data_IF_011146712974
#
_entry.id   IF_011146712974
#
_cell.length_a   1.000
_cell.length_b   1.000
_cell.length_c   1.000
_cell.angle_alpha   90.00
_cell.angle_beta   90.00
_cell.angle_gamma   90.00
#
_symmetry.space_group_name_H-M   'P 1'
#
loop_
_entity.id
_entity.type
_entity.pdbx_description
1 polymer ?
#
# COMPACT_ATOMS: atom_id res chain seq x y z
N UNK A 1 -34.43 -43.18 -15.55
CA UNK A 1 -34.00 -43.31 -14.18
C UNK A 1 -33.31 -42.25 -13.71
N UNK A 2 -32.21 -42.03 -14.54
CA UNK A 2 -31.44 -41.13 -14.45
C UNK A 2 -31.66 -39.61 -14.54
N UNK A 3 -32.79 -39.61 -15.61
CA UNK A 3 -32.89 -37.90 -16.21
C UNK A 3 -34.59 -37.31 -15.64
N UNK A 4 -34.82 -38.31 -14.11
CA UNK A 4 -36.12 -37.96 -13.50
C UNK A 4 -35.40 -37.49 -12.17
N UNK A 5 -34.19 -37.75 -11.33
CA UNK A 5 -32.89 -37.23 -10.70
C UNK A 5 -32.94 -36.25 -10.97
N UNK A 6 -32.10 -35.78 -12.24
CA UNK A 6 -31.65 -34.48 -12.68
C UNK A 6 -32.56 -32.92 -12.97
N UNK A 7 -33.68 -33.26 -13.36
CA UNK A 7 -35.00 -32.55 -13.39
C UNK A 7 -35.75 -32.30 -12.03
N UNK A 8 -35.46 -32.92 -11.18
CA UNK A 8 -36.10 -32.85 -9.80
C UNK A 8 -35.04 -31.87 -8.91
N UNK A 9 -33.49 -32.06 -9.37
CA UNK A 9 -32.24 -31.78 -8.49
C UNK A 9 -32.06 -30.21 -9.09
N UNK A 10 -31.88 -29.56 -10.07
CA UNK A 10 -31.82 -28.67 -11.24
C UNK A 10 -32.65 -27.75 -10.50
N UNK A 11 -33.62 -27.71 -10.32
CA UNK A 11 -34.78 -26.46 -10.19
C UNK A 11 -34.50 -25.72 -8.50
N UNK A 12 -33.92 -26.65 -7.70
CA UNK A 12 -34.12 -26.93 -6.34
C UNK A 12 -32.51 -26.21 -5.97
N UNK A 13 -31.09 -26.98 -6.74
CA UNK A 13 -29.61 -26.37 -6.66
C UNK A 13 -30.18 -25.04 -7.26
N UNK A 14 -30.49 -24.51 -8.66
CA UNK A 14 -30.50 -23.31 -8.85
C UNK A 14 -31.27 -22.18 -8.36
N UNK A 15 -31.97 -22.77 -7.33
CA UNK A 15 -32.75 -21.60 -6.27
C UNK A 15 -31.91 -21.25 -5.49
N UNK A 16 -31.60 -22.36 -4.68
CA UNK A 16 -30.09 -22.35 -3.65
C UNK A 16 -28.76 -21.68 -3.96
N UNK A 17 -28.66 -21.84 -5.17
CA UNK A 17 -27.27 -20.99 -5.90
C UNK A 17 -28.01 -19.16 -5.86
N UNK A 18 -29.18 -19.03 -6.20
CA UNK A 18 -29.40 -17.89 -6.84
C UNK A 18 -30.02 -17.26 -5.49
N UNK A 19 -30.12 -17.61 -4.38
CA UNK A 19 -30.19 -17.21 -2.93
C UNK A 19 -29.08 -16.76 -2.05
N UNK A 20 -27.90 -17.85 -2.49
CA UNK A 20 -26.86 -17.83 -2.04
C UNK A 20 -25.94 -16.45 -2.80
N UNK A 21 -26.30 -15.73 -4.25
CA UNK A 21 -25.60 -15.44 -4.77
C UNK A 21 -26.03 -14.12 -4.83
N UNK A 22 -27.02 -13.73 -4.46
CA UNK A 22 -27.76 -12.25 -4.45
C UNK A 22 -27.10 -11.59 -3.15
N UNK A 23 -26.96 -12.06 -1.70
CA UNK A 23 -25.91 -11.50 -1.00
C UNK A 23 -24.38 -11.15 -0.94
N UNK A 24 -24.41 -11.95 -1.70
CA UNK A 24 -22.47 -12.56 -2.27
C UNK A 24 -22.20 -11.18 -2.98
N UNK A 25 -23.02 -11.00 -4.60
CA UNK A 25 -23.42 -9.94 -5.53
C UNK A 25 -23.27 -8.61 -4.72
N UNK A 26 -23.99 -8.56 -3.80
CA UNK A 26 -24.89 -7.35 -2.51
C UNK A 26 -23.41 -6.68 -2.34
N UNK A 27 -22.86 -7.56 -1.31
CA UNK A 27 -21.67 -7.10 -0.55
C UNK A 27 -20.50 -6.92 -1.60
N UNK A 28 -20.19 -7.53 -2.73
CA UNK A 28 -19.11 -6.98 -3.83
C UNK A 28 -19.48 -5.99 -4.35
N UNK A 29 -20.46 -5.62 -4.46
CA UNK A 29 -20.77 -4.19 -5.43
C UNK A 29 -20.76 -3.39 -4.22
N UNK A 30 -21.26 -3.45 -3.27
CA UNK A 30 -20.96 -2.60 -2.08
C UNK A 30 -19.36 -2.16 -1.71
N UNK A 31 -18.71 -2.98 -1.70
CA UNK A 31 -17.39 -2.94 -1.75
C UNK A 31 -16.70 -2.38 -3.03
N UNK A 32 -17.07 -2.76 -4.13
CA UNK A 32 -16.53 -1.85 -5.31
C UNK A 32 -17.19 -0.46 -5.45
N UNK A 33 -18.05 -0.08 -5.02
CA UNK A 33 -18.47 1.31 -5.05
C UNK A 33 -18.19 1.77 -3.95
N UNK A 34 -17.62 1.16 -2.71
CA UNK A 34 -16.92 2.18 -1.94
C UNK A 34 -15.95 2.64 -2.31
N UNK A 35 -14.94 1.61 -2.87
CA UNK A 35 -13.99 1.77 -3.33
C UNK A 35 -14.02 2.60 -4.57
N UNK A 36 -14.78 2.77 -5.16
CA UNK A 36 -14.48 3.79 -6.00
C UNK A 36 -15.30 5.27 -5.73
N UNK A 37 -15.68 5.45 -5.27
CA UNK A 37 -15.94 6.91 -4.26
C UNK A 37 -14.90 7.05 -3.06
N UNK A 38 -13.99 5.97 -2.47
CA UNK A 38 -12.78 6.15 -2.14
C UNK A 38 -11.84 7.11 -3.26
N UNK A 39 -11.43 6.86 -4.01
CA UNK A 39 -11.06 7.25 -5.14
C UNK A 39 -11.59 8.50 -5.48
N UNK A 40 -12.64 8.28 -5.55
CA UNK A 40 -12.90 9.90 -6.34
C UNK A 40 -13.31 10.89 -5.40
N UNK A 41 -13.21 10.58 -4.05
CA UNK A 41 -12.66 11.54 -3.00
C UNK A 41 -11.52 11.69 -2.68
N UNK A 42 -10.51 11.21 -2.98
CA UNK A 42 -8.88 11.33 -3.00
C UNK A 42 -8.95 12.10 -4.23
N UNK A 43 -9.31 11.94 -5.39
CA UNK A 43 -8.81 12.61 -6.83
C UNK A 43 -9.46 14.50 -6.33
N UNK A 44 -10.72 14.22 -6.10
CA UNK A 44 -11.13 15.74 -5.71
C UNK A 44 -10.26 16.33 -4.74
N UNK A 45 -10.15 15.88 -3.82
CA UNK A 45 -9.31 16.25 -2.47
C UNK A 45 -7.59 16.70 -2.72
N UNK A 46 -7.12 15.91 -4.05
CA UNK A 46 -5.71 16.22 -4.29
C UNK A 46 -5.38 16.85 -5.54
N UNK A 47 -6.30 16.32 -6.55
CA UNK A 47 -5.84 16.83 -7.73
C UNK A 47 -5.33 18.24 -7.91
N UNK A 48 -4.63 18.18 -8.80
CA UNK A 48 -3.67 19.34 -8.83
C UNK A 48 -3.04 19.96 -7.97
N UNK A 49 -2.84 19.48 -6.52
CA UNK A 49 -2.55 20.01 -5.39
C UNK A 49 -0.75 19.09 -5.48
N UNK A 50 -0.48 17.95 -5.84
CA UNK A 50 0.65 17.56 -5.99
C UNK A 50 1.79 18.03 -6.62
N UNK A 51 2.98 18.34 -6.18
CA UNK A 51 4.02 18.53 -7.10
C UNK A 51 4.33 16.99 -7.96
N UNK A 52 4.61 17.70 -9.37
CA UNK A 52 5.52 16.31 -10.22
C UNK A 52 6.42 15.62 -9.45
N UNK A 53 6.97 16.38 -8.87
CA UNK A 53 8.71 15.81 -7.84
C UNK A 53 8.41 14.83 -6.75
N UNK A 54 6.92 14.64 -6.76
CA UNK A 54 6.59 13.82 -5.69
C UNK A 54 5.94 12.30 -6.67
N UNK A 55 5.21 13.08 -7.35
CA UNK A 55 4.07 12.22 -8.25
C UNK A 55 4.76 11.39 -8.55
N UNK A 56 6.11 11.44 -9.04
CA UNK A 56 6.76 10.35 -9.97
C UNK A 56 7.22 9.62 -9.51
N UNK A 57 8.38 9.68 -8.06
CA UNK A 57 8.94 8.67 -7.20
C UNK A 57 8.07 7.79 -6.60
N UNK A 58 6.81 8.45 -6.03
CA UNK A 58 6.08 7.59 -5.70
C UNK A 58 5.26 7.03 -6.36
N UNK A 59 4.82 7.22 -7.71
CA UNK A 59 4.37 6.07 -8.52
C UNK A 59 5.21 5.13 -8.77
N UNK A 60 6.58 5.25 -9.20
CA UNK A 60 7.93 4.48 -9.76
C UNK A 60 7.78 3.66 -7.83
N UNK A 61 7.51 3.79 -7.12
CA UNK A 61 7.58 3.16 -5.42
C UNK A 61 6.95 2.27 -5.87
N UNK A 62 4.77 2.46 -6.05
CA UNK A 62 4.37 1.63 -6.08
C UNK A 62 4.18 0.74 -7.36
N UNK A 63 4.83 1.10 -8.28
CA UNK A 63 5.12 0.08 -9.73
C UNK A 63 6.12 -1.00 -9.62
N UNK A 64 7.09 -0.42 -8.28
CA UNK A 64 8.38 -1.30 -7.86
C UNK A 64 7.38 -2.39 -7.06
N UNK A 65 6.71 -2.08 -6.24
CA UNK A 65 6.18 -2.88 -5.08
C UNK A 65 5.27 -3.94 -6.00
N UNK A 66 4.38 -3.50 -7.22
CA UNK A 66 3.70 -4.36 -8.01
C UNK A 66 4.83 -5.47 -8.22
N UNK A 67 5.94 -5.29 -9.18
CA UNK A 67 7.05 -5.94 -9.99
C UNK A 67 7.36 -6.47 -8.74
N UNK A 68 7.70 -6.53 -7.30
CA UNK A 68 8.20 -7.40 -6.14
C UNK A 68 7.14 -8.08 -5.92
N UNK A 69 5.68 -8.25 -5.64
CA UNK A 69 4.27 -8.93 -5.65
C UNK A 69 4.40 -9.81 -6.72
N UNK A 70 4.01 -9.76 -8.14
CA UNK A 70 4.79 -10.38 -9.14
C UNK A 70 5.87 -11.89 -8.81
N UNK A 71 7.22 -11.03 -8.46
CA UNK A 71 7.93 -12.18 -8.32
C UNK A 71 7.87 -13.32 -7.30
N UNK A 72 7.41 -12.58 -6.18
CA UNK A 72 6.88 -13.26 -4.96
C UNK A 72 5.93 -14.43 -5.00
N UNK A 73 4.63 -14.01 -6.06
CA UNK A 73 4.06 -15.21 -6.82
C UNK A 73 4.38 -16.10 -7.77
N UNK A 74 5.17 -16.13 -8.31
CA UNK A 74 6.05 -16.67 -9.26
C UNK A 74 6.92 -17.45 -8.54
N UNK A 75 7.40 -17.46 -7.26
CA UNK A 75 8.17 -18.52 -6.37
C UNK A 75 7.56 -19.35 -5.69
N UNK A 76 6.44 -19.86 -6.94
CA UNK A 76 5.53 -21.47 -6.46
C UNK A 76 6.11 -22.32 -5.66
N UNK A 77 7.37 -22.40 -5.07
CA UNK A 77 8.28 -23.97 -4.12
C UNK A 77 8.07 -22.93 -3.14
N UNK A 78 7.61 -21.97 -2.53
CA UNK A 78 7.30 -21.59 -1.15
C UNK A 78 5.80 -20.86 -1.06
N UNK A 79 5.54 -21.33 -0.28
CA UNK A 79 4.19 -20.91 0.30
C UNK A 79 4.21 -19.52 0.78
N UNK A 80 5.37 -19.33 1.45
CA UNK A 80 5.49 -18.13 2.39
C UNK A 80 5.86 -16.53 1.15
N UNK A 81 6.37 -16.64 0.48
CA UNK A 81 6.72 -15.87 -0.76
C UNK A 81 5.20 -14.97 -1.31
N UNK A 82 4.17 -16.51 -1.94
CA UNK A 82 3.67 -16.71 -1.99
C UNK A 82 2.25 -15.93 -1.31
N UNK A 83 2.07 -15.96 -0.39
CA UNK A 83 0.97 -15.11 0.68
C UNK A 83 1.60 -13.72 0.60
N UNK A 84 2.67 -13.30 1.39
CA UNK A 84 3.12 -11.93 1.24
C UNK A 84 3.31 -11.30 -0.03
N UNK A 85 3.50 -11.77 -0.95
CA UNK A 85 4.06 -11.71 -2.65
C UNK A 85 2.50 -10.91 -3.24
N UNK A 86 1.19 -11.74 -2.63
CA UNK A 86 -0.21 -11.78 -2.66
C UNK A 86 -0.58 -10.14 -2.00
N UNK A 87 -0.51 -10.18 -1.27
CA UNK A 87 -0.49 -9.14 -0.22
C UNK A 87 0.25 -7.85 -0.70
N UNK A 88 1.47 -8.10 -1.20
CA UNK A 88 2.13 -7.23 -1.59
C UNK A 88 1.09 -6.14 -2.80
N UNK A 89 1.54 -7.29 -3.85
CA UNK A 89 0.54 -7.09 -5.58
C UNK A 89 -0.44 -6.73 -4.72
N UNK A 90 -1.50 -7.55 -4.06
CA UNK A 90 -2.73 -6.28 -3.95
C UNK A 90 -2.54 -4.98 -3.65
N UNK A 91 -2.01 -4.50 -2.17
CA UNK A 91 -1.87 -3.52 -2.08
C UNK A 91 -1.12 -2.03 -2.61
N UNK A 92 -0.59 -2.89 -3.25
CA UNK A 92 0.35 -1.95 -4.41
C UNK A 92 -0.56 -1.55 -5.48
N UNK A 93 -1.34 -2.72 -6.20
CA UNK A 93 -2.19 -2.41 -7.34
C UNK A 93 -3.54 -1.66 -6.61
N UNK A 94 -4.58 -1.80 -5.90
CA UNK A 94 -5.27 -0.75 -5.16
C UNK A 94 -4.70 0.70 -4.43
N UNK A 95 -3.33 0.88 -4.39
CA UNK A 95 -2.79 2.16 -4.14
C UNK A 95 -2.18 2.56 -5.58
N UNK A 96 -1.92 1.78 -6.75
CA UNK A 96 -1.80 2.20 -7.90
C UNK A 96 -3.33 2.85 -8.26
N UNK A 97 -4.28 2.14 -8.19
CA UNK A 97 -5.39 2.61 -8.89
C UNK A 97 -6.15 3.55 -7.81
N UNK A 98 -5.68 4.01 -6.75
CA UNK A 98 -6.10 5.56 -6.18
C UNK A 98 -5.08 6.52 -7.10
N UNK A 99 -4.08 6.22 -6.97
CA UNK A 99 -2.51 6.84 -7.27
C UNK A 99 -2.73 7.80 -8.90
N UNK A 100 -3.11 6.51 -9.60
CA UNK A 100 -3.40 7.08 -10.91
C UNK A 100 -4.12 7.44 -11.49
N UNK A 101 -5.39 8.11 -10.49
CA UNK A 101 -6.72 9.03 -10.88
C UNK A 101 -6.30 10.59 -10.34
N UNK A 102 -5.14 10.38 -9.57
CA UNK A 102 -4.66 11.87 -9.04
C UNK A 102 -3.79 12.51 -10.72
N UNK A 103 -4.69 13.74 -10.09
CA UNK A 103 -4.16 14.65 -11.75
C UNK A 103 -2.90 15.30 -10.82
N UNK A 104 -1.49 15.40 -11.50
CA UNK A 104 -0.62 15.70 -10.94
C UNK A 104 -0.59 17.55 -10.85
N UNK A 105 0.13 18.37 -10.55
CA UNK A 105 0.10 19.62 -10.53
C UNK A 105 0.84 19.95 -11.79
N UNK A 106 0.58 20.97 -12.69
CA UNK A 106 1.32 21.45 -14.48
C UNK A 106 2.41 21.44 -14.11
N UNK A 107 3.09 20.69 -15.21
CA UNK A 107 4.49 21.32 -15.43
C UNK A 107 5.10 22.53 -15.48
N UNK A 108 4.28 23.52 -15.53
CA UNK A 108 4.32 24.86 -15.41
C UNK A 108 4.92 25.49 -14.20
N UNK A 109 3.52 24.87 -13.25
CA UNK A 109 3.19 25.31 -12.17
C UNK A 109 4.04 24.78 -11.11
N UNK A 110 4.16 23.63 -11.26
CA UNK A 110 5.76 22.85 -10.69
C UNK A 110 6.73 23.10 -10.76
N UNK A 111 7.12 23.95 -11.79
CA UNK A 111 8.54 24.39 -11.54
C UNK A 111 8.65 25.39 -11.47
N UNK A 112 7.55 26.45 -10.54
CA UNK A 112 7.42 28.01 -9.72
C UNK A 112 7.83 27.42 -8.48
N UNK A 113 7.71 26.35 -8.02
CA UNK A 113 7.96 25.64 -6.79
C UNK A 113 9.31 25.75 -6.07
N UNK A 114 9.68 26.10 -5.48
CA UNK A 114 11.29 26.27 -4.65
C UNK A 114 11.84 24.83 -4.50
N UNK A 115 12.50 24.40 -4.52
CA UNK A 115 13.27 22.98 -4.06
C UNK A 115 12.98 23.22 -2.77
N UNK A 116 12.82 21.57 -2.18
CA UNK A 116 12.02 21.78 -0.89
C UNK A 116 13.75 21.64 0.17
N UNK A 117 13.47 22.63 1.14
CA UNK A 117 14.61 23.18 2.39
C UNK A 117 15.09 21.20 2.65
N UNK A 118 16.21 21.56 3.30
CA UNK A 118 16.53 20.91 3.62
C UNK A 118 16.14 20.02 4.92
N UNK A 119 15.12 20.95 6.12
CA UNK A 119 14.24 20.67 7.17
C UNK A 119 13.39 19.94 6.64
N UNK A 120 12.56 20.48 5.76
CA UNK A 120 12.02 19.07 4.52
C UNK A 120 12.40 17.69 4.85
N UNK A 121 13.55 17.47 3.82
CA UNK A 121 13.88 16.49 4.24
C UNK A 121 14.30 15.63 5.35
N UNK A 122 15.09 16.31 6.36
CA UNK A 122 15.33 15.76 8.00
C UNK A 122 13.91 15.44 8.19
N UNK A 123 12.82 16.05 8.21
CA UNK A 123 12.00 15.67 8.83
C UNK A 123 11.24 14.72 8.64
N UNK A 124 10.97 14.83 7.26
CA UNK A 124 10.24 13.75 6.15
C UNK A 124 10.73 12.33 6.08
N UNK A 125 12.50 12.49 6.39
CA UNK A 125 13.13 11.13 6.38
C UNK A 125 12.72 11.03 7.90
N UNK A 126 13.11 11.30 9.01
CA UNK A 126 12.70 10.95 10.49
C UNK A 126 10.94 10.62 10.37
N UNK A 127 10.03 10.86 9.68
CA UNK A 127 8.69 10.38 10.44
C UNK A 127 8.70 8.85 8.75
N UNK A 128 9.48 8.69 7.68
CA UNK A 128 9.50 7.76 6.95
C UNK A 128 10.15 6.46 7.53
N UNK A 129 11.22 6.80 8.26
CA UNK A 129 12.28 5.90 9.21
C UNK A 129 11.25 5.58 10.49
N UNK A 130 10.61 6.53 11.29
CA UNK A 130 9.80 5.99 12.13
C UNK A 130 8.18 5.52 11.70
N UNK A 131 8.09 5.54 10.68
CA UNK A 131 6.24 4.67 10.18
C UNK A 131 7.28 3.28 9.43
N UNK A 132 8.45 2.93 9.04
CA UNK A 132 8.97 1.59 8.45
C UNK A 132 9.62 0.70 10.16
N UNK A 133 10.27 1.70 11.21
CA UNK A 133 10.28 0.60 11.56
C UNK A 133 9.50 0.31 12.63
N UNK A 134 8.13 1.01 13.09
CA UNK A 134 6.80 0.81 13.62
C UNK A 134 5.99 -0.88 12.88
N UNK A 135 5.83 -0.33 11.36
CA UNK A 135 5.34 -1.39 10.66
C UNK A 135 6.55 -2.66 10.43
N UNK A 136 7.74 -2.48 10.47
CA UNK A 136 9.09 -3.63 10.56
C UNK A 136 8.60 -4.12 11.85
N UNK A 137 8.51 -3.69 12.79
CA UNK A 137 8.70 -4.24 13.62
C UNK A 137 7.31 -4.67 14.20
N UNK A 138 5.98 -4.21 14.41
CA UNK A 138 4.43 -4.85 14.45
C UNK A 138 4.46 -6.08 13.84
N UNK A 139 4.71 -5.81 12.28
CA UNK A 139 3.94 -6.72 11.39
C UNK A 139 5.04 -8.42 11.56
N UNK A 140 6.79 -7.98 12.21
CA UNK A 140 7.34 -9.23 12.53
C UNK A 140 7.10 -9.55 13.90
N UNK A 141 7.11 -9.18 14.86
CA UNK A 141 6.26 -9.72 16.15
C UNK A 141 4.96 -10.35 16.21
N UNK A 142 3.81 -9.48 15.19
CA UNK A 142 2.64 -10.53 14.72
C UNK A 142 3.03 -11.66 14.08
N UNK A 143 3.88 -11.91 13.38
CA UNK A 143 4.26 -12.81 12.32
C UNK A 143 5.41 -13.78 13.01
N UNK A 144 5.47 -14.01 14.17
CA UNK A 144 6.11 -14.61 14.97
C UNK A 144 5.71 -16.37 15.15
N UNK A 145 6.56 -17.44 14.77
CA UNK A 145 5.82 -18.36 14.63
C UNK A 145 5.68 -18.72 16.42
N UNK A 146 4.07 -19.27 16.39
CA UNK A 146 3.26 -19.86 17.69
C UNK A 146 3.18 -21.47 17.67
N UNK A 147 3.62 -21.73 18.73
CA UNK A 147 2.81 -23.45 18.92
C UNK A 147 1.48 -23.11 18.08
N UNK A 148 0.94 -24.76 17.57
CA UNK A 148 2.17 -25.51 17.08
C UNK A 148 2.78 -25.80 16.09
N UNK A 149 3.01 -24.29 16.01
CA UNK A 149 4.04 -24.12 14.68
C UNK A 149 3.77 -25.11 13.14
N UNK A 150 2.46 -25.03 12.77
CA UNK A 150 2.05 -25.28 11.45
C UNK A 150 1.74 -26.85 11.44
N UNK A 151 1.77 -27.71 12.65
CA UNK A 151 0.86 -29.12 13.31
C UNK A 151 -0.24 -28.94 13.94
N UNK A 152 -1.12 -30.15 13.36
CA UNK A 152 -2.35 -30.10 14.35
C UNK A 152 -1.99 -30.09 15.32
N UNK A 153 -2.82 -29.30 16.34
CA UNK A 153 -3.04 -29.81 17.97
C UNK A 153 -2.82 -31.28 18.37
N UNK A 154 -3.73 -31.97 17.95
CA UNK A 154 -3.58 -33.62 18.16
C UNK A 154 -2.20 -34.17 18.00
N UNK A 155 -1.75 -33.65 16.97
CA UNK A 155 -0.27 -34.36 16.17
C UNK A 155 0.69 -33.56 17.39
N UNK A 156 0.25 -32.13 17.51
CA UNK A 156 1.59 -31.30 18.53
C UNK A 156 1.34 -32.26 19.61
N UNK A 157 0.35 -32.27 20.58
CA UNK A 157 0.30 -32.72 21.75
C UNK A 157 0.25 -34.33 22.48
N UNK A 158 -0.20 -35.16 21.10
CA UNK A 158 -0.48 -36.25 21.63
C UNK A 158 1.05 -37.06 20.87
N UNK A 159 1.52 -36.48 20.01
CA UNK A 159 2.26 -37.48 19.11
C UNK A 159 3.32 -37.67 18.64
N UNK A 160 3.67 -36.32 19.19
CA UNK A 160 5.56 -35.33 19.33
C UNK A 160 5.73 -35.60 20.79
N UNK A 161 6.80 -36.19 20.75
CA UNK A 161 7.60 -36.03 21.96
C UNK A 161 8.12 -35.05 22.58
N UNK A 162 9.15 -34.29 23.70
CA UNK A 162 9.63 -33.58 24.06
C UNK A 162 10.80 -32.62 23.14
N UNK A 163 11.31 -33.41 22.90
CA UNK A 163 12.66 -33.61 21.81
C UNK A 163 11.96 -32.73 20.71
N UNK A 164 10.39 -33.44 19.90
CA UNK A 164 10.27 -33.12 18.49
C UNK A 164 10.02 -31.77 18.55
N UNK A 165 9.15 -31.34 19.69
CA UNK A 165 8.13 -30.07 20.22
C UNK A 165 9.53 -29.48 19.98
N UNK A 166 10.63 -29.00 20.82
CA UNK A 166 11.66 -28.41 20.90
C UNK A 166 13.06 -27.98 19.19
N UNK A 167 12.69 -29.54 18.95
CA UNK A 167 13.42 -29.24 17.34
C UNK A 167 12.59 -28.44 16.30
N UNK A 168 10.94 -28.73 16.53
CA UNK A 168 10.03 -28.16 15.75
C UNK A 168 9.66 -26.58 15.98
N UNK A 169 9.90 -26.27 17.45
CA UNK A 169 10.38 -24.74 17.52
C UNK A 169 11.14 -24.05 17.32
N UNK A 170 12.30 -24.79 17.46
CA UNK A 170 13.64 -23.99 16.92
C UNK A 170 14.07 -24.09 14.97
N UNK A 171 13.02 -25.09 14.49
CA UNK A 171 13.07 -25.10 12.86
C UNK A 171 11.75 -23.75 12.05
N UNK A 172 11.25 -23.67 13.30
CA UNK A 172 10.09 -22.56 12.85
C UNK A 172 10.84 -20.82 12.91
N UNK A 173 11.27 -20.96 14.21
CA UNK A 173 12.46 -19.77 14.43
C UNK A 173 13.47 -19.53 13.20
N UNK A 174 13.71 -20.55 13.11
CA UNK A 174 15.45 -20.15 11.84
C UNK A 174 14.64 -20.18 11.24
N UNK A 175 13.30 -20.55 10.43
CA UNK A 175 12.81 -20.52 9.03
C UNK A 175 12.42 -18.64 9.45
N UNK A 176 11.93 -18.74 9.90
CA UNK A 176 11.38 -17.26 10.51
C UNK A 176 12.82 -15.92 10.18
N UNK A 177 13.57 -16.21 10.94
CA UNK A 177 14.57 -15.78 11.32
C UNK A 177 15.45 -15.20 10.25
N UNK A 178 15.38 -15.95 9.22
CA UNK A 178 16.38 -16.63 7.67
C UNK A 178 15.31 -16.14 6.84
N UNK A 179 14.20 -16.68 6.61
CA UNK A 179 13.37 -16.37 5.64
C UNK A 179 12.12 -15.16 5.97
N UNK A 180 11.36 -15.24 6.63
CA UNK A 180 10.56 -14.23 7.37
C UNK A 180 10.72 -13.27 7.27
N UNK A 181 11.32 -12.74 8.06
CA UNK A 181 11.92 -11.52 8.88
C UNK A 181 12.18 -10.45 8.25
N UNK A 182 13.13 -10.77 7.14
CA UNK A 182 13.82 -9.84 6.26
C UNK A 182 13.18 -9.49 5.68
N UNK A 183 11.69 -10.36 5.04
CA UNK A 183 10.83 -9.78 3.69
C UNK A 183 10.11 -8.71 4.39
N UNK A 184 9.80 -9.08 5.06
CA UNK A 184 8.76 -8.53 6.32
C UNK A 184 9.17 -6.70 6.54
N UNK A 185 10.76 -6.66 6.89
CA UNK A 185 11.32 -5.61 7.06
C UNK A 185 11.08 -4.63 5.56
N UNK A 186 12.01 -5.46 4.37
CA UNK A 186 11.94 -4.65 3.10
C UNK A 186 10.49 -4.24 2.58
N UNK A 187 9.79 -5.05 2.87
CA UNK A 187 8.04 -4.60 2.35
C UNK A 187 7.49 -3.35 3.01
N UNK A 188 7.78 -3.69 4.44
CA UNK A 188 7.84 -2.17 5.31
C UNK A 188 8.37 -0.90 4.54
N UNK A 189 9.52 -0.87 3.85
CA UNK A 189 10.29 0.60 3.74
C UNK A 189 9.09 0.80 2.75
N UNK A 190 7.95 0.41 1.75
CA UNK A 190 7.56 1.05 0.90
C UNK A 190 6.71 1.92 1.60
N UNK A 191 5.77 2.05 2.58
CA UNK A 191 4.95 2.68 2.92
C UNK A 191 5.86 3.96 3.53
N UNK A 192 6.82 3.47 4.21
CA UNK A 192 7.67 4.21 5.16
C UNK A 192 8.53 5.75 4.03
N UNK A 193 8.50 4.67 2.97
CA UNK A 193 9.43 5.82 1.79
C UNK A 193 7.84 6.68 1.24
N UNK A 194 6.56 6.37 0.65
CA UNK A 194 5.21 7.40 0.39
C UNK A 194 5.19 8.10 1.73
N UNK A 195 5.85 7.81 3.43
CA UNK A 195 5.36 8.90 4.08
C UNK A 195 6.41 9.92 3.99
N UNK A 196 7.68 9.65 3.96
CA UNK A 196 8.78 10.52 3.46
C UNK A 196 8.34 11.28 2.41
N UNK A 197 7.94 10.82 2.18
CA UNK A 197 7.66 11.89 -0.16
C UNK A 197 6.72 12.99 0.95
N UNK A 198 5.56 12.44 1.08
CA UNK A 198 4.09 13.41 1.77
C UNK A 198 4.82 14.22 3.23
N UNK A 199 5.16 13.65 3.80
CA UNK A 199 5.83 14.84 5.01
C UNK A 199 6.47 16.03 4.43
N UNK A 200 7.60 15.46 3.93
CA UNK A 200 8.48 16.43 3.49
C UNK A 200 7.82 17.61 2.72
N UNK A 201 6.63 17.62 1.77
CA UNK A 201 6.03 18.19 0.92
C UNK A 201 5.16 19.00 2.20
N UNK A 202 4.55 18.55 3.29
CA UNK A 202 3.77 19.10 3.98
C UNK A 202 4.34 20.29 4.81
N UNK A 203 5.77 19.75 5.09
CA UNK A 203 6.37 20.82 6.02
C UNK A 203 6.80 21.93 5.25
N UNK A 204 7.06 21.64 3.51
CA UNK A 204 7.00 22.92 3.12
C UNK A 204 6.25 24.37 2.82
N UNK A 205 5.17 23.24 2.74
CA UNK A 205 3.91 24.25 2.70
C UNK A 205 3.38 24.81 3.73
N UNK A 206 4.01 24.47 5.27
CA UNK A 206 3.68 25.10 6.24
C UNK A 206 4.56 26.02 6.24
N UNK A 207 5.83 25.84 5.81
CA UNK A 207 7.13 26.64 5.99
C UNK A 207 6.97 28.12 4.76
N UNK A 208 6.24 28.34 3.95
CA UNK A 208 5.71 28.86 2.91
C UNK A 208 4.55 30.09 3.86
N UNK A 209 3.58 29.61 4.80
CA UNK A 209 2.77 30.26 5.38
C UNK A 209 3.21 30.82 6.48
N UNK A 210 4.26 30.51 7.24
CA UNK A 210 4.93 31.20 7.80
C UNK A 210 5.61 32.46 7.71
N UNK A 211 6.19 32.36 6.35
CA UNK A 211 7.30 33.53 5.67
C UNK A 211 6.95 33.73 4.50
N UNK A 212 5.62 34.56 4.76
CA UNK A 212 5.07 34.87 3.39
C UNK A 212 5.93 36.19 2.83
N UNK A 213 7.29 36.81 2.82
CA UNK A 213 8.06 37.64 2.41
C UNK A 213 8.79 36.61 1.04
N UNK A 214 8.95 35.40 1.15
CA UNK A 214 10.06 34.46 0.20
C UNK A 214 8.73 34.47 -0.96
N UNK A 215 7.89 34.72 -1.20
CA UNK A 215 7.10 35.26 -2.44
C UNK A 215 6.47 36.52 -2.58
N UNK A 216 7.38 37.51 -2.69
CA UNK A 216 6.82 38.90 -3.60
C UNK A 216 7.10 38.30 -4.84
N UNK A 217 6.17 38.41 -5.65
CA UNK A 217 6.35 38.26 -7.02
C UNK A 217 6.86 39.76 -7.48
N UNK A 218 7.72 39.17 -8.37
CA UNK A 218 8.77 40.45 -8.76
C UNK A 218 7.66 40.94 -9.93
N UNK A 219 6.92 41.83 -9.66
CA UNK A 219 6.65 42.89 -10.09
C UNK A 219 7.65 43.84 -11.15
N UNK A 220 7.53 43.13 -11.98
CA UNK A 220 8.37 43.39 -12.43
C UNK A 220 8.30 44.82 -13.32
N UNK A 221 8.62 46.10 -13.24
CA UNK A 221 7.49 47.22 -13.56
C UNK A 221 7.52 47.49 -15.01
N UNK A 222 6.36 47.00 -15.79
CA UNK A 222 5.92 47.22 -16.89
C UNK A 222 6.20 48.67 -17.13
N UNK A 223 6.92 50.01 -17.22
CA UNK A 223 6.60 51.23 -17.31
C UNK A 223 5.62 51.32 -18.53
N UNK A 224 4.56 52.14 -18.16
CA UNK A 224 3.49 52.92 -19.01
C UNK A 224 4.55 53.22 -19.98
N UNK A 225 4.23 53.30 -21.49
CA UNK A 225 4.14 54.27 -22.56
C UNK A 225 3.75 55.86 -22.23
N UNK A 226 4.71 56.79 -21.74
CA UNK A 226 3.90 58.03 -21.96
C UNK A 226 3.72 58.44 -23.24
N UNK A 227 1.97 58.99 -22.53
CA UNK A 227 1.52 59.19 -23.79
C UNK A 227 1.92 61.12 -24.19
N UNK A 228 2.85 61.45 -24.70
CA UNK A 228 2.69 62.61 -25.59
C UNK A 228 4.06 62.98 -26.59
N UNK A 229 3.29 62.69 -27.73
CA UNK A 229 3.79 63.67 -28.32
C UNK A 229 2.94 63.16 -30.03
#
# INVERSE_FOLDING_TARGET
MFKLYSDQLLPEQQQQVLIQAVPFIAIFVSIVLAFACLIVLVAVAFSGKVPQRTYRPVERIIIAGIFIGIVGLFQGWRLFPYEYGFLVLLVSVLLFMVWSHLTPMSPRQSKQIPPPSQRAHIIGLAAGIVVWLVLAVTTSLAARPVEPYGNSKQVWELMMDEEARAQAAQDAETDYATGRAPYLILISLLPGAIVYFVSRELVEMQSDSENPIRFAPLVTGSSMPDSRQ
#
